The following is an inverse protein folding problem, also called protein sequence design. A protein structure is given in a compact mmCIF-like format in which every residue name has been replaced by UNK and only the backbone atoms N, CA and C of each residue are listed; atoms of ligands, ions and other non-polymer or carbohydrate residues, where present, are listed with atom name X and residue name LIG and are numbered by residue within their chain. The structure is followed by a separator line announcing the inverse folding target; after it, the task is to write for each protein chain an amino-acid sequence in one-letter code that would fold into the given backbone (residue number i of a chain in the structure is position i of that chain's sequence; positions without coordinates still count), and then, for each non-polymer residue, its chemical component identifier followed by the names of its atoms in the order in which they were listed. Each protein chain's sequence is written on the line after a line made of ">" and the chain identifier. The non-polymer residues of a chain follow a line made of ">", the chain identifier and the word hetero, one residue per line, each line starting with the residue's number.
data_IF_801725599468
#
_entry.id   IF_801725599468
#
_cell.length_a   1.000
_cell.length_b   1.000
_cell.length_c   1.000
_cell.angle_alpha   90.00
_cell.angle_beta   90.00
_cell.angle_gamma   90.00
#
_symmetry.space_group_name_H-M   'P 1'
#
loop_
_entity.id
_entity.type
_entity.pdbx_description
1 polymer ?
#
# COMPACT_ATOMS: atom_id res chain seq x y z
N UNK A 1 21.76 30.44 -14.76
CA UNK A 1 21.78 30.67 -15.31
C UNK A 1 21.52 29.25 -16.27
N UNK A 2 22.66 28.63 -16.06
CA UNK A 2 22.45 27.20 -16.25
C UNK A 2 21.44 26.38 -15.65
N UNK A 3 21.28 26.95 -14.15
CA UNK A 3 20.48 26.04 -13.77
C UNK A 3 19.19 26.79 -14.06
N UNK A 4 18.81 27.71 -13.97
CA UNK A 4 17.66 27.96 -14.41
C UNK A 4 16.63 27.21 -15.65
N UNK A 5 18.21 26.63 -16.35
CA UNK A 5 17.88 26.02 -17.36
C UNK A 5 17.25 24.86 -17.25
N UNK A 6 18.40 24.28 -16.07
CA UNK A 6 17.90 23.15 -15.59
C UNK A 6 16.51 22.58 -15.26
N UNK A 7 16.43 23.79 -15.00
CA UNK A 7 14.56 23.54 -14.17
C UNK A 7 13.82 23.83 -15.26
N UNK A 8 14.29 24.10 -16.23
CA UNK A 8 13.52 24.60 -17.54
C UNK A 8 13.43 22.92 -18.02
N UNK A 9 14.32 22.37 -17.65
CA UNK A 9 14.30 21.28 -18.50
C UNK A 9 13.63 20.17 -17.53
N UNK A 10 13.68 20.66 -16.54
CA UNK A 10 13.05 19.24 -15.40
C UNK A 10 11.85 19.75 -15.77
N UNK A 11 11.17 20.90 -15.94
CA UNK A 11 10.05 21.07 -16.57
C UNK A 11 9.84 20.32 -17.78
N UNK A 12 10.18 20.48 -19.04
CA UNK A 12 9.81 19.92 -19.61
C UNK A 12 9.72 18.85 -19.37
N UNK A 13 10.68 18.01 -18.72
CA UNK A 13 10.23 16.24 -18.78
C UNK A 13 9.38 16.58 -18.09
N UNK A 14 8.61 17.31 -16.97
CA UNK A 14 7.53 17.18 -16.84
C UNK A 14 6.71 17.40 -17.10
N UNK A 15 6.67 18.14 -18.55
CA UNK A 15 5.83 18.02 -19.09
C UNK A 15 5.73 16.57 -19.80
N UNK A 16 6.86 16.37 -20.09
CA UNK A 16 6.94 15.12 -21.17
C UNK A 16 6.36 14.05 -19.95
N UNK A 17 6.54 14.36 -18.90
CA UNK A 17 5.97 13.17 -18.42
C UNK A 17 4.77 13.49 -17.81
N UNK A 18 3.48 15.08 -18.60
CA UNK A 18 2.74 14.81 -18.34
C UNK A 18 1.95 13.40 -18.64
N UNK A 19 2.70 12.49 -19.23
CA UNK A 19 1.73 11.05 -19.52
C UNK A 19 1.54 10.59 -18.10
N UNK A 20 2.23 11.02 -17.63
CA UNK A 20 2.59 10.48 -16.81
C UNK A 20 1.35 10.10 -15.85
N UNK A 21 0.51 10.72 -16.57
CA UNK A 21 -1.06 10.71 -15.56
C UNK A 21 -1.47 9.34 -15.53
N UNK A 22 -0.59 8.65 -16.45
CA UNK A 22 -0.74 7.26 -16.18
C UNK A 22 -0.59 6.83 -15.16
N UNK A 23 0.77 7.40 -14.91
CA UNK A 23 1.00 7.60 -12.89
C UNK A 23 0.31 8.50 -12.12
N UNK A 24 -0.82 8.65 -12.33
CA UNK A 24 -1.95 9.97 -10.81
C UNK A 24 -2.49 8.53 -10.21
N UNK A 25 -2.27 7.57 -10.41
CA UNK A 25 -3.30 6.34 -9.63
C UNK A 25 -2.76 6.57 -8.13
N UNK A 26 -3.31 5.47 -7.13
CA UNK A 26 -2.68 5.33 -5.87
C UNK A 26 -1.69 4.96 -6.06
N UNK A 27 -0.95 5.17 -4.87
CA UNK A 27 0.77 4.75 -5.48
C UNK A 27 1.07 4.08 -3.49
N UNK A 28 -0.01 2.99 -3.23
CA UNK A 28 0.11 2.26 -1.97
C UNK A 28 1.85 1.67 -1.78
N UNK A 29 1.83 2.02 0.15
CA UNK A 29 3.29 1.85 0.21
C UNK A 29 2.63 1.50 1.93
N UNK A 30 3.41 0.27 2.46
CA UNK A 30 3.12 -0.30 3.89
C UNK A 30 3.96 0.64 4.69
N UNK A 31 3.31 0.87 5.41
CA UNK A 31 4.16 1.57 6.56
C UNK A 31 4.26 1.09 7.91
N UNK A 32 3.51 0.16 8.43
CA UNK A 32 3.52 -1.36 9.24
C UNK A 32 2.30 -2.09 9.03
N UNK A 33 2.65 -3.55 9.73
CA UNK A 33 1.60 -4.23 9.59
C UNK A 33 2.15 -4.82 10.97
N UNK A 34 0.71 -5.64 11.55
CA UNK A 34 1.61 -6.05 13.22
C UNK A 34 0.22 -6.85 13.18
N UNK A 35 -0.35 -7.79 14.45
CA UNK A 35 -1.09 -8.76 14.96
C UNK A 35 -1.19 -7.71 16.48
N UNK A 36 -2.77 -7.74 16.08
CA UNK A 36 -3.17 -6.76 17.86
C UNK A 36 -4.54 -7.88 18.40
N UNK A 37 -4.14 -9.14 18.65
CA UNK A 37 -5.35 -10.01 19.47
C UNK A 37 -5.53 -10.93 17.99
N UNK A 38 -6.57 -11.17 18.17
CA UNK A 38 -6.93 -11.86 16.33
C UNK A 38 -6.92 -10.79 15.40
N UNK A 39 -6.62 -9.73 15.47
CA UNK A 39 -6.81 -9.11 14.46
C UNK A 39 -5.53 -8.67 13.58
N UNK A 40 -5.32 -8.24 12.59
CA UNK A 40 -4.67 -8.03 11.77
C UNK A 40 -4.45 -7.04 11.19
N UNK A 41 -3.73 -5.87 11.21
CA UNK A 41 -3.22 -4.50 11.23
C UNK A 41 -2.66 -3.72 10.20
N UNK A 42 -2.62 -3.26 8.96
CA UNK A 42 -1.55 -2.78 8.38
C UNK A 42 -1.83 -1.22 7.83
N UNK A 43 -1.21 -0.63 8.00
CA UNK A 43 -0.95 0.90 8.13
C UNK A 43 -0.30 1.24 6.75
N UNK A 44 -1.51 1.86 5.88
CA UNK A 44 -0.67 2.11 4.62
C UNK A 44 -0.86 3.52 4.03
N UNK A 45 -0.07 4.26 3.22
CA UNK A 45 0.27 5.17 2.90
C UNK A 45 -0.10 4.99 1.61
N UNK A 46 -0.96 6.66 1.08
CA UNK A 46 -1.21 6.44 -0.60
C UNK A 46 0.11 7.86 -0.72
N UNK A 47 1.38 7.26 -1.59
CA UNK A 47 2.08 8.19 -1.77
C UNK A 47 1.77 8.81 -3.15
N UNK A 48 0.70 8.37 -3.90
CA UNK A 48 0.59 8.90 -5.03
C UNK A 48 -0.44 9.90 -5.04
N UNK A 49 -0.57 10.75 -6.46
CA UNK A 49 -1.64 11.66 -6.07
C UNK A 49 -2.77 11.54 -6.94
N UNK A 50 -3.63 10.14 -7.16
CA UNK A 50 -4.80 9.98 -7.08
C UNK A 50 -5.41 8.79 -6.00
N UNK A 51 -6.33 8.80 -6.62
CA UNK A 51 -7.07 7.87 -5.31
C UNK A 51 -7.61 6.87 -6.27
N UNK A 52 -8.01 5.79 -5.18
CA UNK A 52 -8.08 4.59 -6.03
C UNK A 52 -8.52 3.32 -4.97
N UNK A 53 -9.13 2.05 -5.86
CA UNK A 53 -9.31 1.53 -5.12
C UNK A 53 -8.29 0.11 -5.27
N UNK A 54 -7.26 -0.18 -3.85
CA UNK A 54 -5.98 -1.00 -3.37
C UNK A 54 -6.70 -2.54 -2.94
N UNK A 55 -5.87 -3.22 -2.80
CA UNK A 55 -6.41 -4.80 -2.47
C UNK A 55 -4.82 -5.03 -1.51
N UNK A 56 -4.98 -4.95 -0.11
CA UNK A 56 -4.63 -5.91 0.56
C UNK A 56 -4.17 -6.83 1.09
N UNK A 57 -3.41 -7.94 0.77
CA UNK A 57 -3.30 -8.90 1.13
C UNK A 57 -2.95 -9.91 3.01
N UNK A 58 -3.20 -10.01 3.03
CA UNK A 58 -2.62 -10.29 4.60
C UNK A 58 -2.14 -11.74 4.76
N UNK A 59 -1.33 -12.34 5.13
CA UNK A 59 -0.68 -13.74 5.04
C UNK A 59 0.19 -13.72 6.42
N UNK A 60 -0.45 -14.45 7.09
CA UNK A 60 0.30 -14.55 8.94
C UNK A 60 0.37 -16.34 8.76
N UNK A 61 1.86 -15.91 9.37
CA UNK A 61 2.51 -17.30 9.41
C UNK A 61 2.80 -17.73 11.06
N UNK A 62 2.20 -18.56 10.81
CA UNK A 62 2.03 -18.72 12.32
C UNK A 62 3.30 -19.39 12.97
N UNK A 63 3.62 -18.82 14.42
CA UNK A 63 4.73 -18.95 14.63
C UNK A 63 5.13 -20.82 14.84
N UNK A 64 4.16 -21.31 15.12
CA UNK A 64 4.33 -22.65 15.81
C UNK A 64 4.54 -23.59 13.99
N UNK A 65 4.30 -22.59 13.20
CA UNK A 65 4.79 -23.51 11.79
C UNK A 65 3.30 -23.95 10.96
N UNK A 66 3.31 -24.71 10.45
CA UNK A 66 2.02 -24.70 9.67
C UNK A 66 1.68 -24.21 8.22
N UNK A 67 0.41 -24.36 7.42
CA UNK A 67 0.03 -23.44 6.55
C UNK A 67 -0.36 -22.00 7.22
N UNK A 68 0.23 -20.72 6.15
CA UNK A 68 -0.53 -19.45 6.58
C UNK A 68 -2.10 -19.31 6.60
N UNK A 69 -2.28 -18.16 6.99
CA UNK A 69 -3.67 -17.97 7.18
C UNK A 69 -3.78 -17.07 6.31
N UNK A 70 -4.54 -16.61 5.06
CA UNK A 70 -4.41 -15.41 4.20
C UNK A 70 -5.93 -14.89 4.01
N UNK A 71 -5.79 -13.54 3.84
CA UNK A 71 -7.03 -12.79 3.66
C UNK A 71 -6.68 -11.81 2.96
N UNK A 72 -7.85 -11.45 2.25
CA UNK A 72 -7.59 -10.14 1.42
C UNK A 72 -8.58 -9.32 1.81
N UNK A 73 -8.43 -7.93 1.25
CA UNK A 73 -9.11 -6.76 1.97
C UNK A 73 -8.87 -5.62 0.64
N UNK A 74 -10.03 -4.61 0.48
CA UNK A 74 -9.95 -3.82 -0.38
C UNK A 74 -10.08 -2.49 0.21
N UNK A 75 -9.30 -1.52 -0.13
CA UNK A 75 -9.76 -0.15 0.39
C UNK A 75 -9.56 1.01 -0.72
N UNK A 76 -10.82 2.11 -0.27
CA UNK A 76 -9.76 2.86 -1.27
C UNK A 76 -8.97 3.90 -0.39
N UNK A 77 -8.14 4.37 -1.18
CA UNK A 77 -7.38 5.49 -0.26
C UNK A 77 -7.66 6.64 -1.44
N UNK A 78 -7.15 7.90 -0.83
CA UNK A 78 -7.57 9.01 -1.27
C UNK A 78 -5.94 9.69 -1.48
N UNK A 79 -5.66 10.96 -2.00
CA UNK A 79 -3.54 10.92 -2.41
C UNK A 79 -3.76 11.39 -0.70
N UNK A 80 -2.49 11.02 -0.96
CA UNK A 80 -1.70 11.08 0.82
C UNK A 80 -2.12 10.85 1.49
N UNK A 81 -3.39 10.15 1.58
CA UNK A 81 -3.54 9.15 3.14
C UNK A 81 -3.29 8.36 3.89
N UNK A 82 -3.29 8.47 4.88
CA UNK A 82 -2.88 7.23 5.65
C UNK A 82 -3.82 6.15 6.10
N UNK A 83 -4.41 5.18 6.06
CA UNK A 83 -4.88 4.00 6.32
C UNK A 83 -4.82 2.96 7.02
N UNK A 84 -5.18 2.89 8.10
CA UNK A 84 -5.38 1.59 8.74
C UNK A 84 -6.70 0.79 8.10
N UNK A 85 -5.55 -0.23 8.09
CA UNK A 85 -6.42 -1.32 7.06
C UNK A 85 -6.81 -2.80 7.96
N UNK A 86 -8.03 -3.26 9.17
CA UNK A 86 -7.49 -3.91 10.29
C UNK A 86 -8.93 -5.36 9.79
N UNK A 87 -8.53 -6.64 9.76
CA UNK A 87 -9.21 -7.63 9.47
C UNK A 87 -8.85 -8.57 10.18
N UNK A 88 -10.40 -9.05 10.84
CA UNK A 88 -10.09 -10.30 11.88
C UNK A 88 -9.89 -11.44 11.18
N UNK A 89 -9.07 -12.26 11.72
CA UNK A 89 -8.92 -13.44 10.87
C UNK A 89 -9.10 -14.94 11.47
N UNK A 90 -10.15 -15.62 11.51
CA UNK A 90 -10.61 -16.71 12.43
C UNK A 90 -9.43 -17.84 12.26
N UNK A 91 -9.04 -18.26 13.41
CA UNK A 91 -7.86 -19.02 13.57
C UNK A 91 -6.43 -18.63 14.21
N UNK A 92 -6.27 -17.10 14.09
CA UNK A 92 -5.40 -16.30 14.15
C UNK A 92 -4.95 -16.64 16.24
N UNK A 93 -3.95 -16.76 16.64
CA UNK A 93 -3.86 -16.90 17.99
C UNK A 93 -3.37 -15.53 18.46
N UNK A 94 -2.30 -14.44 17.48
CA UNK A 94 -1.93 -13.04 18.19
C UNK A 94 -0.41 -13.02 17.79
N UNK A 95 0.01 -14.08 17.62
CA UNK A 95 1.74 -14.03 17.97
C UNK A 95 2.03 -14.85 16.20
N UNK A 96 1.50 -14.58 14.97
CA UNK A 96 1.65 -14.79 13.55
C UNK A 96 2.51 -13.36 13.32
N UNK A 97 3.21 -14.06 12.26
CA UNK A 97 3.85 -12.85 11.88
C UNK A 97 3.09 -12.89 10.17
N UNK A 98 2.84 -11.31 10.66
CA UNK A 98 1.94 -10.90 9.73
C UNK A 98 2.82 -10.44 8.06
N UNK A 99 2.76 -10.49 7.00
CA UNK A 99 3.02 -10.41 6.24
C UNK A 99 2.03 -9.60 4.83
N UNK A 100 2.57 -8.22 4.47
CA UNK A 100 0.79 -7.76 3.62
C UNK A 100 2.00 -7.53 2.06
N UNK A 101 0.75 -7.91 1.47
CA UNK A 101 1.16 -7.38 -0.11
C UNK A 101 0.36 -6.35 -0.97
N UNK A 102 0.45 -5.23 -1.13
CA UNK A 102 -0.39 -4.81 -1.90
C UNK A 102 -0.32 -3.91 -3.66
N UNK A 103 -1.61 -3.92 -3.87
CA UNK A 103 -1.60 -4.69 -5.44
C UNK A 103 -2.85 -3.25 -5.48
N UNK A 104 -2.16 -2.75 -6.56
CA UNK A 104 -3.28 -1.74 -7.76
C UNK A 104 -2.93 -2.03 -8.83
N UNK A 105 -4.03 -2.04 -9.96
CA UNK A 105 -5.23 -2.00 -9.20
C UNK A 105 -5.09 -3.76 -8.16
N UNK A 106 -6.56 -3.60 -7.76
CA UNK A 106 -6.98 -4.81 -7.27
C UNK A 106 -6.83 -5.81 -8.10
N UNK A 107 -6.67 -7.41 -8.16
CA UNK A 107 -6.19 -8.56 -8.58
C UNK A 107 -7.85 -9.27 -8.94
#
# INVERSE_FOLDING_TARGET
>A
MIRAFLLLLGLLVLAGIGFVRGCSGPRPELVSARMRGKVAEAVVRNAGSGEGLIQVDFRLRPRAGGPPLLKSERATLRPHEVARIEVKIDGARGDERVEVELDYPPR
#
